data_IF_895105480056
#
_entry.id   IF_895105480056
#
_cell.length_a   1.000
_cell.length_b   1.000
_cell.length_c   1.000
_cell.angle_alpha   90.00
_cell.angle_beta   90.00
_cell.angle_gamma   90.00
#
_symmetry.space_group_name_H-M   'P 1'
#
loop_
_entity.id
_entity.type
_entity.pdbx_description
1 polymer ?
#
# COMPACT_ATOMS: atom_id res chain seq x y z
N UNK A 1 -3.80 26.17 8.36
CA UNK A 1 -4.14 26.03 9.33
C UNK A 1 -2.47 24.65 9.36
N UNK A 2 -2.53 24.60 10.82
CA UNK A 2 -1.18 23.63 11.32
C UNK A 2 -1.96 22.00 11.42
N UNK A 3 -1.89 21.46 10.71
CA UNK A 3 -2.40 20.01 11.03
C UNK A 3 -1.38 19.28 11.48
N UNK A 4 -1.40 18.25 11.94
CA UNK A 4 -0.62 17.73 12.83
C UNK A 4 -1.24 16.37 12.82
N UNK A 5 0.06 15.31 12.48
CA UNK A 5 -0.09 13.73 11.86
C UNK A 5 -0.59 13.40 13.73
N UNK A 6 -1.78 12.72 13.37
CA UNK A 6 -1.41 11.46 14.70
C UNK A 6 -0.67 10.56 14.92
N UNK A 7 0.24 10.59 16.38
CA UNK A 7 0.99 9.38 16.77
C UNK A 7 0.84 7.90 16.27
N UNK A 8 1.51 7.37 15.99
CA UNK A 8 1.40 5.92 15.22
C UNK A 8 0.38 5.00 16.11
N UNK A 9 0.37 5.06 17.52
CA UNK A 9 0.07 4.80 18.64
C UNK A 9 -1.75 4.99 18.76
N UNK A 10 -1.99 6.23 17.71
CA UNK A 10 -3.22 6.83 18.02
C UNK A 10 -4.12 6.58 16.82
N UNK A 11 -3.23 5.69 15.86
CA UNK A 11 -4.39 5.39 14.56
C UNK A 11 -5.54 5.00 14.63
N UNK A 12 -6.22 5.41 14.08
CA UNK A 12 -7.96 4.39 13.63
C UNK A 12 -7.73 4.38 12.50
N UNK A 13 -7.11 3.49 11.92
CA UNK A 13 -6.99 3.56 10.37
C UNK A 13 -8.74 3.16 9.31
N UNK A 14 -9.14 3.94 9.03
CA UNK A 14 -10.38 3.28 8.10
C UNK A 14 -9.90 3.44 6.52
N UNK A 15 -10.12 1.98 6.19
CA UNK A 15 -9.65 2.03 4.64
C UNK A 15 -10.36 2.36 3.81
N UNK A 16 -10.50 2.77 2.95
CA UNK A 16 -11.88 3.12 2.16
C UNK A 16 -11.58 3.28 0.54
N UNK A 17 -12.19 2.16 -0.16
CA UNK A 17 -12.32 2.13 -1.57
C UNK A 17 -13.47 3.51 -2.35
N UNK A 18 -12.95 4.94 -2.87
CA UNK A 18 -13.24 5.71 -3.15
C UNK A 18 -14.83 5.26 -3.94
N UNK A 19 -15.02 4.16 -5.04
CA UNK A 19 -15.96 3.70 -6.09
C UNK A 19 -17.04 3.67 -5.18
N UNK A 20 -16.92 2.77 -4.13
CA UNK A 20 -17.57 2.23 -3.31
C UNK A 20 -18.75 2.69 -1.65
N UNK A 21 -17.96 3.81 -1.97
CA UNK A 21 -18.33 4.42 -0.73
C UNK A 21 -19.08 5.41 -0.62
N UNK A 22 -19.59 6.01 -1.59
CA UNK A 22 -20.57 6.65 -2.28
C UNK A 22 -20.92 6.23 -3.33
N UNK A 23 -22.72 6.53 -3.92
CA UNK A 23 -23.35 6.34 -4.95
C UNK A 23 -22.81 7.45 -6.05
N UNK A 24 -21.87 8.83 -5.87
CA UNK A 24 -21.30 9.85 -6.59
C UNK A 24 -19.83 8.91 -7.10
N UNK A 25 -19.30 7.93 -6.41
CA UNK A 25 -18.06 7.10 -6.56
C UNK A 25 -17.49 8.36 -7.03
N UNK A 26 -16.81 9.70 -5.92
CA UNK A 26 -16.01 10.58 -6.38
C UNK A 26 -15.11 11.25 -4.40
N UNK A 27 -13.72 11.91 -5.39
CA UNK A 27 -13.56 12.72 -4.00
C UNK A 27 -14.14 13.37 -3.20
N UNK A 28 -15.10 14.23 -4.12
CA UNK A 28 -16.41 15.06 -3.72
C UNK A 28 -17.20 14.53 -2.80
N UNK A 29 -17.98 13.39 -2.77
CA UNK A 29 -18.95 12.99 -2.16
C UNK A 29 -18.46 12.16 -1.14
N UNK A 30 -17.04 11.56 -0.96
CA UNK A 30 -16.27 11.39 -0.07
C UNK A 30 -15.99 12.17 1.08
N UNK A 31 -15.74 13.38 0.65
CA UNK A 31 -15.16 14.73 1.08
C UNK A 31 -16.77 15.20 1.67
N UNK A 32 -17.94 15.49 1.61
CA UNK A 32 -19.11 15.45 1.90
C UNK A 32 -19.50 14.27 3.13
N UNK A 33 -18.79 13.07 3.29
CA UNK A 33 -19.11 11.80 4.32
C UNK A 33 -18.09 12.30 4.95
N UNK A 34 -17.15 13.43 5.18
CA UNK A 34 -16.27 13.27 6.33
C UNK A 34 -16.67 13.62 8.20
N UNK A 35 -17.73 14.62 7.77
CA UNK A 35 -18.71 14.40 9.36
C UNK A 35 -18.83 12.83 9.74
N UNK A 36 -19.13 12.36 9.05
CA UNK A 36 -19.83 10.79 9.06
C UNK A 36 -18.33 9.87 9.71
N UNK A 37 -17.15 9.78 9.14
CA UNK A 37 -16.22 9.20 9.47
C UNK A 37 -15.88 10.30 10.74
N UNK A 38 -16.10 11.73 11.11
CA UNK A 38 -15.25 12.04 12.37
C UNK A 38 -16.05 11.52 13.61
N UNK A 39 -17.28 11.41 13.43
CA UNK A 39 -18.27 10.65 14.86
C UNK A 39 -17.71 9.25 14.66
N UNK A 40 -17.29 8.62 13.85
CA UNK A 40 -16.86 7.29 13.40
C UNK A 40 -15.78 7.26 14.37
N UNK A 41 -15.00 8.33 14.37
CA UNK A 41 -13.73 8.47 15.59
C UNK A 41 -12.04 8.48 14.78
N UNK A 42 -12.54 7.87 13.64
CA UNK A 42 -11.29 7.83 12.68
C UNK A 42 -10.24 8.72 13.28
N UNK A 43 -8.80 8.50 12.94
CA UNK A 43 -7.52 9.83 13.32
C UNK A 43 -6.77 9.31 11.57
N UNK A 44 -7.41 8.18 10.90
CA UNK A 44 -6.49 7.96 9.55
C UNK A 44 -7.49 7.86 8.77
N UNK A 45 -7.52 7.93 7.14
CA UNK A 45 -8.36 7.51 5.81
C UNK A 45 -7.33 7.02 5.18
N UNK A 46 -7.37 5.84 4.83
CA UNK A 46 -6.36 5.01 3.77
C UNK A 46 -7.05 4.92 2.41
N UNK A 47 -6.96 5.54 1.86
CA UNK A 47 -7.53 5.44 0.46
C UNK A 47 -6.81 4.18 0.02
N UNK A 48 -7.66 3.29 -0.67
CA UNK A 48 -7.55 2.16 -1.62
C UNK A 48 -6.98 3.16 -3.09
N UNK A 49 -6.04 2.30 -3.87
CA UNK A 49 -5.05 3.15 -4.79
C UNK A 49 -6.46 3.99 -6.20
N UNK A 50 -5.45 5.19 -5.61
CA UNK A 50 -6.62 6.57 -6.56
C UNK A 50 -5.45 6.51 -7.82
N UNK A 51 -4.47 6.30 -7.97
CA UNK A 51 -4.00 5.97 -9.37
C UNK A 51 -4.86 6.14 -10.32
N UNK A 52 -4.32 6.53 -11.99
CA UNK A 52 -5.12 6.02 -12.76
C UNK A 52 -4.78 4.39 -12.88
N UNK A 53 -5.54 3.79 -13.25
CA UNK A 53 -5.92 2.01 -13.60
C UNK A 53 -6.75 1.92 -14.64
N UNK A 54 -6.39 0.36 -15.47
CA UNK A 54 -6.96 0.17 -16.50
C UNK A 54 -8.66 0.15 -16.55
N UNK A 55 -8.92 0.69 -16.87
CA UNK A 55 -10.51 0.30 -17.53
C UNK A 55 -11.50 1.01 -16.62
N UNK A 56 -12.49 0.66 -16.11
CA UNK A 56 -13.58 1.76 -15.52
C UNK A 56 -14.09 1.20 -14.53
N UNK A 57 -13.67 0.23 -13.83
CA UNK A 57 -13.73 -0.45 -12.59
C UNK A 57 -13.01 -1.22 -11.97
N UNK A 58 -12.54 -0.89 -11.09
CA UNK A 58 -11.51 -1.33 -10.31
C UNK A 58 -11.52 -1.07 -9.16
N UNK A 59 -10.31 -1.95 -8.03
CA UNK A 59 -9.92 -1.62 -6.98
C UNK A 59 -9.02 -0.26 -7.19
N UNK A 60 -7.94 -0.62 -7.98
CA UNK A 60 -7.17 0.01 -8.55
C UNK A 60 -5.81 -0.28 -8.42
N UNK A 61 -5.42 -1.64 -8.13
CA UNK A 61 -4.75 -2.17 -7.94
C UNK A 61 -4.28 -2.83 -9.44
N UNK A 62 -4.66 -3.00 -10.77
CA UNK A 62 -4.19 -2.79 -11.88
C UNK A 62 -3.79 -1.42 -12.63
N UNK A 63 -2.92 -0.69 -11.68
CA UNK A 63 -2.60 0.72 -11.92
C UNK A 63 -1.53 0.51 -13.47
N UNK A 64 -2.02 1.97 -13.83
CA UNK A 64 -1.69 2.52 -15.27
C UNK A 64 -0.53 3.51 -15.30
N UNK A 65 -0.90 4.45 -13.98
CA UNK A 65 -0.06 5.45 -13.86
C UNK A 65 0.19 5.90 -12.69
N UNK A 66 1.08 5.73 -12.05
CA UNK A 66 1.60 6.56 -10.52
C UNK A 66 1.61 7.81 -10.33
N UNK A 67 1.45 8.53 -11.58
CA UNK A 67 1.29 9.91 -11.03
C UNK A 67 0.42 10.90 -11.77
N UNK A 68 -0.99 10.03 -12.54
CA UNK A 68 -2.09 10.71 -12.72
C UNK A 68 -3.03 9.57 -11.87
N UNK A 69 -4.15 10.78 -11.28
CA UNK A 69 -4.86 10.69 -10.86
C UNK A 69 -6.17 10.06 -11.59
N UNK A 70 -7.03 8.85 -10.61
CA UNK A 70 -8.10 8.22 -11.93
C UNK A 70 -9.30 9.46 -12.20
N UNK A 71 -9.37 9.17 -13.49
CA UNK A 71 -10.10 9.92 -13.77
C UNK A 71 -11.85 10.00 -13.52
N UNK A 72 -12.34 8.80 -12.66
CA UNK A 72 -13.29 8.39 -12.34
C UNK A 72 -13.42 8.90 -10.76
N UNK A 73 -12.57 9.11 -10.09
CA UNK A 73 -12.63 9.62 -9.16
C UNK A 73 -12.51 11.09 -8.96
N UNK A 74 -11.68 11.97 -9.82
CA UNK A 74 -11.86 13.13 -9.77
C UNK A 74 -10.74 13.93 -10.36
N UNK A 75 -10.31 15.71 -10.41
CA UNK A 75 -9.71 15.50 -10.22
C UNK A 75 -8.34 16.00 -9.34
N UNK A 76 -7.41 16.50 -9.77
CA UNK A 76 -6.17 16.84 -8.90
C UNK A 76 -6.20 17.73 -7.90
N UNK A 77 -7.25 18.47 -8.09
CA UNK A 77 -8.24 19.74 -7.44
C UNK A 77 -8.83 19.25 -6.19
N UNK A 78 -9.92 18.24 -6.80
CA UNK A 78 -10.52 17.49 -5.70
C UNK A 78 -9.93 16.71 -4.96
N UNK A 79 -9.04 15.72 -5.25
CA UNK A 79 -8.52 15.09 -4.45
C UNK A 79 -7.28 16.20 -3.12
N UNK A 80 -7.25 16.76 -3.76
CA UNK A 80 -6.40 17.80 -2.76
C UNK A 80 -7.46 18.67 -1.83
N UNK A 81 -8.70 18.91 -2.18
CA UNK A 81 -9.74 19.47 -1.81
C UNK A 81 -10.23 18.53 -0.52
N UNK A 82 -10.17 17.14 -1.14
CA UNK A 82 -10.46 15.70 -0.02
C UNK A 82 -9.55 15.96 1.57
N UNK A 83 -8.31 16.12 1.00
CA UNK A 83 -7.26 16.18 1.92
C UNK A 83 -7.09 17.17 2.68
N UNK A 84 -7.44 18.28 2.46
CA UNK A 84 -7.18 19.52 3.37
C UNK A 84 -8.58 19.55 3.87
N UNK A 85 -9.48 18.82 3.77
CA UNK A 85 -11.15 18.74 4.50
C UNK A 85 -10.41 17.72 5.48
N UNK A 86 -9.82 16.66 4.95
CA UNK A 86 -9.61 15.62 6.12
C UNK A 86 -8.45 16.53 7.55
N UNK A 87 -7.70 16.79 6.84
CA UNK A 87 -6.69 17.92 7.60
C UNK A 87 -7.29 18.90 8.50
N UNK A 88 -7.91 19.16 8.34
CA UNK A 88 -9.50 20.38 8.70
C UNK A 88 -10.16 19.59 9.95
N UNK A 89 -10.21 18.31 9.76
CA UNK A 89 -11.19 17.92 10.88
C UNK A 89 -10.23 16.94 11.50
N UNK A 90 -9.15 16.63 11.37
CA UNK A 90 -8.30 15.97 12.61
C UNK A 90 -7.68 14.90 12.17
N UNK A 91 -8.48 14.40 10.55
CA UNK A 91 -7.62 13.16 10.10
C UNK A 91 -6.71 13.36 9.25
N UNK A 92 -5.51 12.12 9.18
CA UNK A 92 -4.80 12.44 8.53
C UNK A 92 -5.39 11.04 6.98
N UNK A 93 -4.43 11.32 5.75
CA UNK A 93 -4.87 10.82 4.82
C UNK A 93 -3.54 9.75 4.14
N UNK A 94 -3.77 8.76 4.43
CA UNK A 94 -2.61 7.45 4.05
C UNK A 94 -3.04 7.31 1.93
N UNK A 95 -2.39 6.82 1.11
CA UNK A 95 -2.58 6.35 -0.01
C UNK A 95 -2.37 5.02 0.29
N UNK A 96 -3.10 3.84 -0.28
CA UNK A 96 -2.21 2.45 -1.11
C UNK A 96 -1.71 3.13 -2.24
N UNK A 97 -0.50 2.54 -2.61
CA UNK A 97 0.23 2.44 -3.64
C UNK A 97 0.93 1.35 -3.99
N UNK A 98 0.76 1.02 -5.12
CA UNK A 98 1.07 0.02 -6.40
C UNK A 98 2.66 0.24 -6.96
N UNK A 99 3.64 -0.78 -6.13
CA UNK A 99 4.54 -0.46 -7.05
C UNK A 99 5.27 -1.73 -7.72
N UNK A 100 4.41 -3.04 -6.79
CA UNK A 100 5.16 -3.81 -7.26
C UNK A 100 4.82 -4.79 -8.34
N UNK A 101 3.94 -3.88 -9.36
CA UNK A 101 3.98 -4.71 -10.72
C UNK A 101 3.02 -3.11 -11.49
N UNK A 102 2.69 -3.39 -12.64
CA UNK A 102 2.40 -2.60 -13.24
C UNK A 102 1.23 -3.03 -14.54
N UNK A 103 0.27 -2.54 -15.13
CA UNK A 103 -0.88 -3.24 -15.91
C UNK A 103 0.15 -2.59 -17.40
N UNK A 104 -0.89 -3.13 -18.31
CA UNK A 104 -0.35 -2.87 -19.86
C UNK A 104 -0.46 -1.73 -20.35
N UNK A 105 -1.11 -0.76 -20.00
CA UNK A 105 -1.11 0.65 -20.74
C UNK A 105 -0.53 1.50 -19.88
N UNK A 106 0.31 0.76 -18.79
CA UNK A 106 1.42 1.55 -18.28
C UNK A 106 2.03 1.95 -18.85
N UNK A 107 2.64 3.40 -19.52
CA UNK A 107 4.03 4.27 -19.84
C UNK A 107 5.49 3.39 -20.12
N UNK A 108 5.86 3.14 -18.77
CA UNK A 108 7.23 2.11 -18.28
C UNK A 108 6.80 0.93 -18.75
N UNK A 109 5.75 0.20 -19.23
CA UNK A 109 5.33 -1.37 -20.33
C UNK A 109 5.50 -0.66 -21.60
N UNK A 110 4.44 0.16 -22.21
CA UNK A 110 4.45 0.27 -23.62
C UNK A 110 5.82 0.63 -24.41
N UNK A 111 6.70 1.50 -23.36
CA UNK A 111 8.23 1.78 -23.91
C UNK A 111 8.93 0.63 -24.63
N UNK A 112 8.83 -0.08 -23.69
CA UNK A 112 9.58 -1.58 -23.54
C UNK A 112 9.11 -2.68 -23.45
N UNK A 113 8.43 -2.63 -24.78
CA UNK A 113 7.30 -4.02 -24.94
C UNK A 113 8.00 -4.59 -26.35
N UNK A 114 7.76 -5.82 -26.09
CA UNK A 114 8.44 -6.86 -26.95
C UNK A 114 7.40 -7.52 -27.71
N UNK A 115 6.79 -7.35 -28.97
CA UNK A 115 5.62 -7.60 -29.28
C UNK A 115 5.78 -9.03 -30.25
N UNK A 116 6.86 -9.46 -30.39
CA UNK A 116 7.07 -10.74 -30.61
C UNK A 116 7.30 -11.62 -29.84
N UNK A 117 7.73 -11.68 -28.56
CA UNK A 117 7.24 -12.60 -27.01
C UNK A 117 5.81 -12.00 -26.25
N UNK A 118 5.15 -11.59 -26.89
CA UNK A 118 4.63 -10.22 -25.96
C UNK A 118 4.75 -10.39 -24.10
N UNK A 119 5.90 -9.62 -24.30
CA UNK A 119 6.42 -9.86 -22.50
C UNK A 119 6.99 -8.35 -22.49
N UNK A 120 7.37 -7.79 -21.50
CA UNK A 120 8.64 -6.50 -21.43
C UNK A 120 9.70 -6.95 -22.14
N UNK A 121 10.50 -6.01 -22.64
CA UNK A 121 12.18 -6.65 -22.94
C UNK A 121 13.27 -7.19 -22.05
N UNK A 122 13.65 -8.20 -21.78
CA UNK A 122 14.58 -8.67 -20.78
C UNK A 122 15.81 -7.82 -20.49
N UNK A 123 15.86 -6.83 -21.37
CA UNK A 123 16.73 -5.57 -21.01
C UNK A 123 15.89 -3.85 -20.36
N UNK A 124 14.27 -4.16 -20.20
CA UNK A 124 13.48 -3.30 -19.46
C UNK A 124 14.65 -2.50 -18.11
N UNK A 125 14.45 -1.20 -18.45
CA UNK A 125 14.91 -0.64 -17.10
C UNK A 125 14.13 -0.30 -15.97
N UNK A 126 12.57 -0.95 -16.00
CA UNK A 126 11.76 -0.93 -15.28
C UNK A 126 11.23 -2.43 -14.79
N UNK A 127 11.00 -2.89 -15.95
CA UNK A 127 10.19 -4.16 -15.79
C UNK A 127 10.72 -5.81 -16.40
N UNK A 128 10.57 -6.69 -15.42
CA UNK A 128 11.26 -7.79 -15.89
C UNK A 128 10.30 -8.31 -16.52
N UNK A 129 11.25 -9.17 -17.62
CA UNK A 129 10.54 -10.34 -18.94
C UNK A 129 9.37 -11.17 -17.97
N UNK A 130 9.90 -11.91 -17.50
CA UNK A 130 9.36 -12.95 -16.74
C UNK A 130 9.43 -12.76 -14.98
N UNK A 131 8.04 -12.66 -14.10
CA UNK A 131 7.91 -12.61 -12.95
C UNK A 131 8.90 -13.26 -12.12
N UNK A 132 9.26 -12.48 -10.92
CA UNK A 132 9.67 -13.06 -10.19
C UNK A 132 9.60 -14.20 -8.83
N UNK A 133 8.57 -13.82 -8.66
CA UNK A 133 7.51 -14.36 -7.77
C UNK A 133 6.00 -15.11 -8.14
N UNK A 134 5.17 -15.86 -7.47
CA UNK A 134 4.39 -15.91 -7.41
C UNK A 134 2.86 -15.38 -7.68
N UNK A 135 3.30 -13.99 -6.94
CA UNK A 135 2.10 -12.93 -6.97
C UNK A 135 1.75 -12.21 -7.88
N UNK A 136 2.22 -12.88 -8.61
CA UNK A 136 2.08 -12.10 -9.97
C UNK A 136 0.37 -11.79 -11.05
N UNK A 137 0.66 -10.52 -10.63
CA UNK A 137 -0.86 -9.99 -10.59
C UNK A 137 -1.22 -8.76 -12.28
N UNK A 138 0.17 -8.48 -12.44
CA UNK A 138 0.75 -7.78 -14.07
C UNK A 138 2.03 -8.12 -13.96
N UNK A 139 2.48 -6.87 -14.95
CA UNK A 139 4.08 -7.30 -14.95
C UNK A 139 4.73 -6.39 -14.02
N UNK A 140 5.79 -7.25 -13.58
CA UNK A 140 6.41 -7.68 -12.54
C UNK A 140 7.86 -5.97 -12.69
N UNK A 141 7.73 -5.50 -11.47
CA UNK A 141 8.72 -4.32 -11.42
C UNK A 141 9.91 -4.74 -10.68
N UNK A 142 11.11 -4.27 -11.54
CA UNK A 142 12.32 -4.42 -11.10
C UNK A 142 13.21 -3.33 -10.29
N UNK A 143 12.86 -3.24 -9.02
CA UNK A 143 13.46 -2.79 -7.93
C UNK A 143 14.34 -2.50 -8.10
N UNK A 144 15.60 -3.33 -8.67
CA UNK A 144 16.99 -3.27 -8.12
C UNK A 144 17.97 -2.46 -8.88
N UNK A 145 17.32 -2.27 -10.51
CA UNK A 145 17.58 -1.42 -11.24
C UNK A 145 17.69 1.07 -10.50
N UNK A 146 18.38 1.41 -11.32
CA UNK A 146 18.31 2.63 -11.10
C UNK A 146 17.36 3.17 -11.56
N UNK A 147 16.79 3.01 -12.98
CA UNK A 147 16.01 3.63 -13.58
C UNK A 147 14.27 3.39 -11.97
N UNK A 148 13.96 2.39 -11.83
CA UNK A 148 13.23 2.06 -11.55
C UNK A 148 12.70 2.42 -9.51
N UNK A 149 14.23 2.45 -9.02
CA UNK A 149 14.77 3.33 -7.98
C UNK A 149 13.87 4.86 -8.04
N UNK A 150 14.63 5.30 -9.08
CA UNK A 150 14.48 7.19 -9.21
C UNK A 150 13.04 7.02 -9.79
N UNK A 151 11.87 6.47 -10.71
CA UNK A 151 10.72 6.20 -10.76
C UNK A 151 9.61 6.40 -9.48
N UNK A 152 10.15 5.05 -8.35
CA UNK A 152 9.24 5.19 -7.42
C UNK A 152 9.93 6.49 -6.77
N UNK A 153 11.17 6.64 -6.24
CA UNK A 153 11.31 7.93 -5.18
C UNK A 153 10.90 9.46 -6.14
N UNK A 154 10.41 9.43 -7.31
CA UNK A 154 10.07 11.08 -8.34
C UNK A 154 8.10 10.65 -7.53
N UNK A 155 7.57 9.54 -7.76
CA UNK A 155 6.55 9.47 -7.70
C UNK A 155 5.96 9.57 -6.16
N UNK A 156 6.47 8.98 -5.45
CA UNK A 156 6.37 9.03 -4.01
C UNK A 156 6.04 10.66 -3.52
N UNK A 157 7.50 11.46 -3.94
CA UNK A 157 7.47 12.54 -3.76
C UNK A 157 6.80 13.50 -4.38
N UNK A 158 6.26 13.41 -5.56
CA UNK A 158 5.20 14.38 -6.09
C UNK A 158 3.75 13.53 -5.30
N UNK A 159 3.50 12.54 -4.74
CA UNK A 159 2.28 12.41 -4.34
C UNK A 159 2.51 12.73 -2.54
N UNK A 160 3.27 12.91 -2.17
CA UNK A 160 3.52 13.72 -0.62
C UNK A 160 3.52 15.94 -1.13
N UNK A 161 4.35 16.03 -2.23
CA UNK A 161 4.60 17.32 -2.48
C UNK A 161 3.51 17.87 -3.24
N UNK A 162 2.48 17.30 -3.58
CA UNK A 162 1.15 18.25 -4.71
C UNK A 162 0.49 17.62 -3.51
N UNK A 163 0.15 16.67 -2.81
CA UNK A 163 -1.39 16.02 -2.55
C UNK A 163 -1.18 16.39 -1.05
N UNK A 164 0.18 16.74 -0.46
CA UNK A 164 0.46 16.55 1.13
C UNK A 164 -0.42 15.70 2.22
N UNK A 165 -0.36 14.26 1.76
CA UNK A 165 -0.72 13.07 1.95
C UNK A 165 0.06 12.74 2.96
N UNK A 166 -0.33 11.58 4.14
CA UNK A 166 0.67 11.76 5.79
C UNK A 166 1.01 10.80 5.42
N UNK A 167 1.55 9.58 4.38
CA UNK A 167 1.96 8.58 4.34
C UNK A 167 1.34 7.75 3.55
N UNK A 168 1.65 6.26 3.43
CA UNK A 168 1.70 5.24 2.20
C UNK A 168 1.37 4.08 2.50
N UNK A 169 0.50 2.69 2.50
CA UNK A 169 0.69 2.05 2.26
C UNK A 169 0.82 1.02 1.10
N UNK A 170 2.24 0.48 1.61
CA UNK A 170 2.59 -0.34 0.27
C UNK A 170 1.81 -1.68 -0.27
N UNK A 171 1.72 -1.67 -1.20
CA UNK A 171 1.03 -3.14 -1.59
C UNK A 171 1.77 -3.77 -1.86
N UNK A 172 1.85 -5.57 -1.49
CA UNK A 172 2.43 -6.61 -2.05
C UNK A 172 3.97 -6.24 -1.84
N UNK A 173 4.41 -5.38 -0.64
CA UNK A 173 6.31 -4.91 -0.65
C UNK A 173 7.01 -6.09 -0.26
N UNK A 174 6.34 -7.17 -0.13
CA UNK A 174 7.14 -8.58 -0.25
C UNK A 174 7.78 -9.00 -1.74
N UNK A 175 6.88 -8.57 -2.74
CA UNK A 175 7.38 -8.13 -3.66
C UNK A 175 8.30 -7.56 -4.72
N UNK A 176 9.00 -6.47 -3.60
CA UNK A 176 10.41 -5.82 -4.33
C UNK A 176 11.45 -6.39 -4.28
N UNK A 177 11.92 -7.51 -4.87
CA UNK A 177 12.86 -8.28 -4.92
C UNK A 177 13.14 -8.98 -6.57
N UNK A 178 14.46 -9.23 -6.86
CA UNK A 178 15.08 -9.95 -8.24
C UNK A 178 15.28 -11.14 -7.39
N UNK A 179 15.43 -12.09 -5.98
CA UNK A 179 15.51 -13.36 -5.49
C UNK A 179 14.20 -14.09 -6.30
N UNK A 180 14.67 -15.10 -7.31
CA UNK A 180 13.37 -15.71 -8.02
C UNK A 180 13.04 -16.66 -7.04
N UNK A 181 12.19 -16.48 -6.69
CA UNK A 181 11.57 -17.66 -6.19
C UNK A 181 10.09 -18.78 -7.27
N UNK A 182 10.14 -18.34 -8.51
CA UNK A 182 9.47 -18.86 -9.27
C UNK A 182 7.83 -19.00 -9.09
N UNK A 183 7.20 -20.17 -8.42
CA UNK A 183 5.77 -19.85 -7.88
C UNK A 183 5.90 -20.96 -6.74
N UNK A 184 6.87 -20.32 -5.70
CA UNK A 184 6.97 -20.93 -4.70
C UNK A 184 6.99 -19.68 -3.57
N UNK A 185 5.54 -20.05 -2.95
CA UNK A 185 5.27 -18.77 -2.59
C UNK A 185 5.80 -18.61 -0.71
N UNK A 186 6.43 -19.81 -0.31
CA UNK A 186 7.07 -19.69 1.01
C UNK A 186 8.09 -19.19 0.83
N UNK A 187 9.13 -19.87 0.02
CA UNK A 187 10.59 -19.46 -0.63
C UNK A 187 10.44 -18.30 -0.99
N UNK A 188 9.26 -17.12 -1.25
CA UNK A 188 8.92 -15.96 -1.62
C UNK A 188 8.93 -14.98 -0.56
N UNK A 189 8.79 -16.26 0.94
CA UNK A 189 8.45 -15.52 2.75
C UNK A 189 9.60 -14.95 3.32
N UNK A 190 10.41 -15.92 2.90
CA UNK A 190 11.95 -16.28 3.48
C UNK A 190 12.56 -14.94 3.41
N UNK A 191 13.33 -15.15 4.38
CA UNK A 191 14.25 -13.47 4.56
C UNK A 191 15.16 -12.99 3.40
N UNK A 192 15.09 -12.25 3.01
CA UNK A 192 15.81 -11.52 1.60
C UNK A 192 16.31 -9.77 1.80
N UNK A 193 17.43 -10.04 2.07
CA UNK A 193 18.17 -9.14 2.39
C UNK A 193 18.26 -7.73 1.28
N UNK A 194 18.40 -8.26 -0.20
CA UNK A 194 17.87 -7.56 -1.68
C UNK A 194 17.18 -6.30 -0.96
N UNK A 195 15.36 -7.13 -0.50
CA UNK A 195 14.00 -6.28 -0.59
C UNK A 195 14.17 -5.34 0.68
N UNK A 196 14.64 -5.84 1.95
CA UNK A 196 15.22 -5.00 3.35
C UNK A 196 16.06 -3.57 2.81
N UNK A 197 16.77 -3.97 1.70
CA UNK A 197 17.60 -2.75 1.21
C UNK A 197 16.68 -1.92 0.45
N UNK A 198 16.06 -2.19 -0.14
CA UNK A 198 15.12 -1.89 -1.14
C UNK A 198 14.01 -0.71 -0.80
N UNK A 199 13.44 -1.57 0.49
CA UNK A 199 12.25 -0.58 1.23
C UNK A 199 13.10 0.28 2.22
N UNK A 200 14.09 -0.12 2.99
CA UNK A 200 14.67 0.97 3.71
C UNK A 200 15.12 1.94 2.72
N UNK A 201 15.47 1.83 1.22
CA UNK A 201 15.48 3.33 0.34
C UNK A 201 14.76 3.60 0.25
N UNK A 202 13.28 3.46 0.00
CA UNK A 202 12.38 3.83 -0.01
C UNK A 202 11.86 4.68 1.21
N UNK A 203 11.96 4.03 2.62
CA UNK A 203 11.43 4.56 3.19
C UNK A 203 11.74 5.69 4.06
N UNK A 204 13.59 5.78 3.85
CA UNK A 204 14.47 7.02 4.14
C UNK A 204 13.98 8.19 3.21
N UNK A 205 13.98 7.70 1.74
CA UNK A 205 13.57 8.83 0.65
C UNK A 205 12.67 9.39 0.85
N UNK A 206 11.02 9.13 1.58
CA UNK A 206 9.95 8.95 2.26
C UNK A 206 9.80 9.90 3.20
N UNK A 207 10.85 10.12 4.49
CA UNK A 207 11.12 10.37 5.58
C UNK A 207 12.37 11.23 5.17
N UNK A 208 12.70 11.82 4.04
CA UNK A 208 13.79 12.87 4.05
C UNK A 208 12.81 13.49 3.14
N UNK A 209 12.16 13.30 2.45
CA UNK A 209 10.73 14.54 2.13
C UNK A 209 9.45 15.06 3.35
N UNK A 210 9.23 14.11 3.93
CA UNK A 210 7.92 14.18 5.13
C UNK A 210 8.34 13.58 6.34
N UNK A 211 9.26 14.15 7.21
CA UNK A 211 9.60 13.40 8.23
C UNK A 211 8.30 13.25 9.02
N UNK A 212 8.52 11.84 9.26
CA UNK A 212 7.14 11.48 10.08
C UNK A 212 5.97 10.57 9.40
N UNK A 213 6.53 10.62 7.88
CA UNK A 213 5.60 9.84 7.26
C UNK A 213 4.92 8.54 7.46
N UNK A 214 3.68 8.32 7.51
CA UNK A 214 3.35 6.62 7.72
C UNK A 214 3.92 5.77 6.67
N UNK A 215 4.61 5.03 6.67
CA UNK A 215 5.12 3.89 5.88
C UNK A 215 4.67 2.52 6.50
N UNK A 216 3.47 1.93 5.87
CA UNK A 216 2.62 1.06 5.90
C UNK A 216 3.08 -0.57 5.46
N UNK A 217 3.56 -1.71 5.44
CA UNK A 217 3.56 -2.45 4.56
C UNK A 217 2.93 -3.11 4.78
N UNK A 218 2.14 -3.79 3.34
CA UNK A 218 1.71 -5.25 3.24
C UNK A 218 2.85 -6.40 3.17
N UNK A 219 3.26 -6.78 4.36
CA UNK A 219 4.91 -7.22 3.69
C UNK A 219 4.58 -9.14 3.82
N UNK A 220 4.05 -9.57 5.02
CA UNK A 220 3.26 -10.89 5.28
C UNK A 220 4.64 -11.90 5.05
N UNK A 221 5.81 -11.97 5.60
CA UNK A 221 6.99 -12.37 4.94
C UNK A 221 7.40 -12.99 6.38
N UNK A 222 8.82 -13.79 6.33
CA UNK A 222 9.24 -13.71 7.29
C UNK A 222 9.46 -13.09 8.49
N UNK A 223 9.14 -13.64 10.07
CA UNK A 223 9.10 -12.52 10.70
C UNK A 223 10.23 -11.75 11.17
N UNK A 224 11.85 -12.69 11.32
CA UNK A 224 12.84 -11.77 11.36
C UNK A 224 13.16 -10.59 10.41
N UNK A 225 12.39 -10.71 9.20
CA UNK A 225 12.56 -9.40 8.43
C UNK A 225 11.54 -8.36 8.39
N UNK A 226 10.28 -8.79 8.76
CA UNK A 226 9.38 -7.99 9.34
C UNK A 226 9.88 -7.42 10.34
N UNK A 227 10.76 -7.60 11.59
CA UNK A 227 11.23 -7.40 12.93
C UNK A 227 12.22 -6.42 12.13
N UNK A 228 13.23 -6.21 11.47
CA UNK A 228 14.27 -5.28 10.65
C UNK A 228 13.62 -4.48 10.30
N UNK A 229 12.54 -4.28 9.24
CA UNK A 229 11.96 -3.72 8.74
C UNK A 229 11.39 -2.62 9.76
N UNK A 230 10.82 -3.33 10.91
CA UNK A 230 10.13 -2.59 12.09
C UNK A 230 11.28 -1.42 12.69
N UNK A 231 12.61 -2.12 13.13
CA UNK A 231 13.89 -1.50 13.74
C UNK A 231 13.76 -0.10 13.09
N UNK A 232 13.50 -0.05 11.78
CA UNK A 232 14.49 0.95 11.15
C UNK A 232 12.99 1.76 10.76
N UNK A 233 11.47 1.95 11.01
CA UNK A 233 10.24 2.62 11.68
C UNK A 233 9.38 2.10 10.99
N UNK A 234 9.13 1.29 10.02
CA UNK A 234 8.20 1.03 8.74
C UNK A 234 6.89 0.50 9.92
N UNK A 235 5.95 0.59 9.34
CA UNK A 235 5.02 -0.03 10.31
C UNK A 235 4.40 -1.53 9.36
N UNK A 236 4.43 -2.37 10.05
CA UNK A 236 3.65 -3.50 9.57
C UNK A 236 2.27 -3.79 9.18
N UNK A 237 1.63 -4.31 8.17
CA UNK A 237 0.08 -5.25 8.25
C UNK A 237 0.15 -6.13 9.13
N UNK A 238 -1.00 -6.75 9.97
CA UNK A 238 -0.91 -7.56 10.72
C UNK A 238 -2.58 -7.90 10.42
N UNK A 239 -2.89 -9.41 9.98
CA UNK A 239 -3.84 -9.83 9.77
C UNK A 239 -4.23 -11.02 11.26
N UNK A 240 -5.43 -10.12 11.37
CA UNK A 240 -6.04 -11.31 12.60
C UNK A 240 -6.80 -11.84 12.38
N UNK A 241 -7.38 -12.18 10.47
CA UNK A 241 -8.91 -12.50 10.11
C UNK A 241 -9.36 -13.70 10.11
N UNK A 242 -8.20 -14.84 9.76
CA UNK A 242 -8.42 -16.51 10.17
C UNK A 242 -8.58 -16.63 11.71
N UNK A 243 -7.70 -15.96 12.24
CA UNK A 243 -7.99 -16.25 14.22
C UNK A 243 -8.99 -15.82 14.43
N UNK A 244 -9.73 -14.43 13.90
CA UNK A 244 -10.75 -14.13 14.65
C UNK A 244 -11.88 -14.90 13.87
N UNK A 245 -11.90 -15.64 12.80
CA UNK A 245 -13.16 -16.83 12.56
C UNK A 245 -13.07 -17.42 13.41
N UNK A 246 -11.71 -18.46 13.45
CA UNK A 246 -11.73 -19.83 14.33
C UNK A 246 -12.18 -19.22 15.60
N UNK A 247 -12.17 -18.23 15.95
CA UNK A 247 -12.68 -17.77 17.36
C UNK A 247 -14.48 -17.43 17.64
N UNK A 248 -14.71 -16.98 16.04
CA UNK A 248 -15.94 -16.80 16.20
C UNK A 248 -16.94 -18.24 15.63
N UNK A 249 -16.04 -19.10 15.77
CA UNK A 249 -16.43 -20.86 15.22
C UNK A 249 -16.43 -21.18 16.79
N UNK A 250 -15.80 -20.94 17.48
CA UNK A 250 -15.70 -21.65 19.21
C UNK A 250 -14.08 -22.44 19.03
N UNK A 251 -13.42 -22.35 18.64
CA UNK A 251 -11.73 -22.66 18.45
C UNK A 251 -11.52 -22.24 19.51
N UNK A 252 -10.72 -22.87 20.71
CA UNK A 252 -10.34 -22.41 21.89
C UNK A 252 -8.91 -22.25 21.79
N UNK A 253 -7.79 -22.72 20.72
CA UNK A 253 -6.45 -22.43 20.57
C UNK A 253 -6.48 -21.20 19.35
N UNK A 254 -7.64 -20.18 18.93
CA UNK A 254 -7.06 -19.23 17.74
C UNK A 254 -6.25 -17.98 18.80
N UNK A 255 -5.27 -17.74 18.25
CA UNK A 255 -4.20 -16.94 18.96
C UNK A 255 -4.50 -15.29 17.80
N UNK A 256 -5.34 -14.83 18.52
CA UNK A 256 -5.11 -13.23 17.90
C UNK A 256 -4.24 -12.06 17.99
N UNK A 257 -3.13 -12.21 18.64
CA UNK A 257 -2.13 -11.79 19.47
C UNK A 257 -1.30 -11.47 18.00
N UNK A 258 -1.07 -12.83 17.41
CA UNK A 258 -0.31 -13.28 16.32
C UNK A 258 -0.51 -11.29 15.64
N UNK A 259 -1.46 -11.40 15.28
CA UNK A 259 -2.11 -10.33 13.68
C UNK A 259 -2.43 -8.80 14.82
N UNK A 260 -2.31 -8.45 15.89
CA UNK A 260 -2.85 -7.36 16.92
C UNK A 260 -1.80 -6.92 17.95
N UNK A 261 -1.02 -7.83 18.01
CA UNK A 261 0.15 -7.56 19.34
C UNK A 261 1.27 -7.59 18.97
N UNK A 262 2.03 -6.56 18.57
CA UNK A 262 3.50 -5.94 18.37
C UNK A 262 4.12 -6.71 19.05
N UNK A 263 4.35 -7.07 20.41
CA UNK A 263 5.28 -7.65 21.24
C UNK A 263 5.36 -9.39 20.98
N UNK A 264 4.48 -9.81 20.65
CA UNK A 264 4.26 -11.61 20.21
C UNK A 264 5.06 -11.35 19.03
N UNK A 265 5.31 -10.85 17.96
CA UNK A 265 6.41 -10.40 17.15
C UNK A 265 7.28 -9.91 17.14
N UNK A 266 7.60 -9.48 18.28
CA UNK A 266 8.80 -8.36 18.52
C UNK A 266 8.69 -7.34 17.99
N UNK A 267 7.96 -6.81 17.05
CA UNK A 267 8.13 -5.31 16.15
C UNK A 267 8.07 -4.47 17.09
N UNK A 268 8.13 -3.16 17.17
CA UNK A 268 8.33 -1.82 18.00
C UNK A 268 6.77 -1.55 17.95
N UNK A 269 6.31 -1.18 19.63
CA UNK A 269 5.32 -1.02 20.09
C UNK A 269 4.08 -0.55 18.87
N UNK A 270 4.69 0.57 18.50
CA UNK A 270 3.90 1.76 17.34
C UNK A 270 4.01 0.87 16.17
N UNK A 271 4.51 -0.04 15.71
CA UNK A 271 4.79 -0.70 13.97
C UNK A 271 3.95 -1.66 13.66
N UNK A 272 2.50 -1.93 14.33
CA UNK A 272 2.12 -2.68 13.88
C UNK A 272 0.34 -2.05 13.51
N UNK A 273 0.09 -2.69 12.76
CA UNK A 273 -1.66 -1.95 11.80
C UNK A 273 -2.10 -3.13 12.05
N UNK A 274 -2.29 -3.74 13.29
CA UNK A 274 -3.80 -5.18 13.52
C UNK A 274 -4.99 -4.89 12.75
N UNK A 275 -5.47 -5.46 11.80
CA UNK A 275 -6.95 -5.82 11.33
C UNK A 275 -7.64 -6.66 11.32
N UNK A 276 -9.13 -7.16 11.27
CA UNK A 276 -9.87 -8.09 11.12
C UNK A 276 -10.09 -8.25 9.86
N UNK A 277 -10.48 -7.13 9.28
CA UNK A 277 -11.19 -7.45 7.68
C UNK A 277 -10.79 -5.90 6.91
N UNK A 278 -10.02 -6.48 5.94
CA UNK A 278 -10.00 -5.30 4.69
C UNK A 278 -10.56 -5.66 3.00
N UNK A 279 -9.93 -5.15 2.44
CA UNK A 279 -10.65 -5.50 0.92
C UNK A 279 -10.16 -6.99 0.85
N UNK A 280 -9.61 -7.47 0.92
CA UNK A 280 -9.43 -8.71 0.58
C UNK A 280 -9.57 -9.98 1.60
N UNK A 281 -10.36 -9.99 2.55
CA UNK A 281 -10.90 -11.37 3.36
C UNK A 281 -12.02 -10.71 2.75
N UNK A 282 -12.78 -12.41 3.11
CA UNK A 282 -14.15 -12.24 3.07
C UNK A 282 -14.88 -11.71 4.35
N UNK A 283 -16.37 -11.51 3.91
CA UNK A 283 -16.92 -11.18 5.44
C UNK A 283 -17.15 -12.04 6.03
N UNK A 284 -16.71 -11.51 7.36
CA UNK A 284 -17.29 -12.65 8.67
C UNK A 284 -18.78 -12.78 8.82
N UNK A 285 -19.07 -13.76 8.54
CA UNK A 285 -20.53 -14.37 9.02
C UNK A 285 -21.51 -14.32 7.74
N UNK A 286 -21.24 -15.35 6.92
CA UNK A 286 -22.29 -15.64 5.95
C UNK A 286 -22.65 -17.26 6.63
#
# INVERSE_FOLDING_TARGET
>A
MNFQRPEKDKLLIYECLTRDFTKAQTFKALQDSIPYLKRLGITALELMPVCEFEGNLSWGYNVASQMAIDKYYGNRAALKSLVDACHQNGIAVILDVVYNHVFGSASINLLYWDATTGKPWGNSPYLNADAKHPFNVGYDVNHETQATKYYVKRTLAYLLEEFHVDGFRFDLSKGFTQTNSGNDAAKMAQYDQSRVNILTDYYNWVQSKSPGAYCIMEHFADNNEEQTLSAKGMMLWGNGNFNANEAAMGFTNSDFGYGIDAQKRSLGQRNLVGYIVSHDEERMGY
#
